data_IF_118065864072
#
_entry.id   IF_118065864072
#
_cell.length_a   1.000
_cell.length_b   1.000
_cell.length_c   1.000
_cell.angle_alpha   90.00
_cell.angle_beta   90.00
_cell.angle_gamma   90.00
#
_symmetry.space_group_name_H-M   'P 1'
#
loop_
_entity.id
_entity.type
_entity.pdbx_description
1 polymer ?
#
# COMPACT_ATOMS: atom_id res chain seq x y z
N UNK A 1 -7.95 7.69 17.49
CA UNK A 1 -8.10 8.12 15.91
C UNK A 1 -7.40 7.53 15.23
N UNK A 2 -7.98 6.52 13.79
CA UNK A 2 -7.36 6.12 12.58
C UNK A 2 -7.31 6.85 11.47
N UNK A 3 -5.77 7.23 11.62
CA UNK A 3 -5.30 7.96 10.09
C UNK A 3 -4.96 7.39 9.36
N UNK A 4 -4.57 7.61 7.96
CA UNK A 4 -4.07 6.90 6.79
C UNK A 4 -3.27 7.54 5.66
N UNK A 5 -2.15 7.40 5.30
CA UNK A 5 -1.50 8.00 4.00
C UNK A 5 -1.55 6.89 2.85
N UNK A 6 -1.59 7.30 1.31
CA UNK A 6 -1.71 6.53 0.53
C UNK A 6 -0.46 6.95 -0.12
N UNK A 7 0.23 5.64 -0.75
CA UNK A 7 1.39 5.84 -1.77
C UNK A 7 0.86 5.08 -3.20
N UNK A 8 1.56 5.48 -4.25
CA UNK A 8 1.10 5.05 -5.48
C UNK A 8 2.80 4.82 -5.98
N UNK A 9 3.51 2.99 -6.52
CA UNK A 9 4.37 2.71 -7.18
C UNK A 9 3.98 1.88 -8.13
N UNK A 10 4.84 2.08 -9.17
CA UNK A 10 4.75 1.11 -10.78
C UNK A 10 6.31 0.36 -10.66
N UNK A 11 5.59 -0.81 -10.55
CA UNK A 11 6.34 -2.12 -10.45
C UNK A 11 5.61 -3.53 -11.44
N UNK A 12 6.54 -4.16 -11.75
CA UNK A 12 6.61 -5.48 -12.59
C UNK A 12 6.66 -6.66 -11.38
N UNK A 13 5.65 -7.44 -11.93
CA UNK A 13 5.95 -8.83 -11.15
C UNK A 13 5.41 -10.04 -12.12
N UNK A 14 5.09 -11.09 -11.38
CA UNK A 14 4.65 -12.43 -11.85
C UNK A 14 3.83 -13.36 -10.80
N UNK A 15 3.40 -14.31 -11.42
CA UNK A 15 2.76 -15.09 -10.33
C UNK A 15 3.31 -16.83 -10.96
N UNK A 16 4.11 -17.05 -9.59
CA UNK A 16 5.01 -18.74 -9.95
C UNK A 16 3.88 -19.08 -10.03
N UNK A 17 2.66 -19.47 -9.24
CA UNK A 17 1.98 -21.02 -8.24
C UNK A 17 0.55 -20.95 -9.37
N UNK A 18 0.38 -20.25 -10.35
CA UNK A 18 -0.53 -20.74 -11.43
C UNK A 18 -0.81 -21.65 -12.60
N UNK A 19 -1.17 -21.65 -12.80
CA UNK A 19 -1.57 -22.25 -13.85
C UNK A 19 -0.35 -21.78 -15.50
N UNK A 20 0.44 -23.00 -15.69
CA UNK A 20 1.04 -22.72 -17.22
C UNK A 20 0.52 -21.72 -18.04
N UNK A 21 -0.75 -21.88 -18.57
CA UNK A 21 -1.66 -20.76 -19.55
C UNK A 21 -2.19 -19.59 -18.97
N UNK A 22 -1.94 -19.20 -17.65
CA UNK A 22 -2.22 -18.36 -16.84
C UNK A 22 -1.91 -17.20 -17.53
N UNK A 23 -2.92 -15.69 -17.46
CA UNK A 23 -2.24 -14.74 -17.84
C UNK A 23 -1.21 -13.93 -16.97
N UNK A 24 -0.93 -14.39 -15.48
CA UNK A 24 -0.28 -13.54 -14.81
C UNK A 24 0.69 -14.22 -14.52
N UNK A 25 1.10 -15.72 -15.01
CA UNK A 25 2.45 -16.56 -14.74
C UNK A 25 3.72 -15.59 -15.89
N UNK A 26 3.02 -14.88 -16.88
CA UNK A 26 3.53 -13.89 -17.77
C UNK A 26 4.50 -12.89 -17.00
N UNK A 27 5.31 -11.85 -16.88
CA UNK A 27 6.23 -10.58 -16.33
C UNK A 27 4.91 -10.04 -17.18
N UNK A 28 4.48 -9.22 -16.26
CA UNK A 28 3.54 -7.91 -16.30
C UNK A 28 4.02 -6.92 -15.41
N UNK A 29 2.92 -5.61 -15.25
CA UNK A 29 3.00 -4.48 -14.51
C UNK A 29 1.84 -4.00 -13.79
N UNK A 30 2.22 -3.20 -12.85
CA UNK A 30 0.68 -2.43 -12.62
C UNK A 30 1.20 -1.33 -11.74
N UNK A 31 0.21 -0.48 -11.45
CA UNK A 31 0.43 0.82 -10.44
C UNK A 31 -0.09 0.90 -9.36
N UNK A 32 0.76 -0.08 -8.45
CA UNK A 32 0.23 -0.34 -7.03
C UNK A 32 -0.27 0.79 -6.09
N UNK A 33 -1.19 0.75 -5.81
CA UNK A 33 -1.38 1.47 -4.21
C UNK A 33 -1.32 1.07 -2.78
N UNK A 34 -0.59 1.45 -1.89
CA UNK A 34 -0.42 1.18 -0.59
C UNK A 34 -0.77 2.19 0.04
N UNK A 35 -2.05 1.83 1.36
CA UNK A 35 -2.14 2.70 2.02
C UNK A 35 -1.67 2.05 3.63
N UNK A 36 -1.25 3.01 4.30
CA UNK A 36 -0.70 2.73 5.64
C UNK A 36 -1.79 3.26 6.64
N UNK A 37 -2.02 2.25 7.94
CA UNK A 37 -3.01 2.75 8.76
C UNK A 37 -2.31 2.88 10.15
N UNK A 38 -2.62 3.99 10.58
CA UNK A 38 -1.69 4.15 11.74
C UNK A 38 -3.13 4.61 12.87
N UNK A 39 -3.11 4.01 14.10
CA UNK A 39 -3.51 3.98 15.24
C UNK A 39 -3.68 4.62 16.70
N UNK A 40 -3.84 5.80 17.00
CA UNK A 40 -3.75 6.59 18.35
C UNK A 40 -4.35 7.17 18.27
N UNK A 41 -4.15 8.12 20.19
CA UNK A 41 -4.85 9.09 20.26
C UNK A 41 -3.89 10.12 19.69
N UNK A 42 -5.44 11.35 19.80
CA UNK A 42 -4.51 12.83 19.68
C UNK A 42 -3.47 13.27 20.60
N UNK A 43 -2.70 13.33 20.11
CA UNK A 43 -1.27 14.46 20.87
C UNK A 43 -2.11 15.88 21.42
N UNK A 44 -2.43 16.02 23.14
CA UNK A 44 -2.83 17.05 23.69
C UNK A 44 -2.81 18.46 22.54
N UNK A 45 -1.77 19.05 22.50
CA UNK A 45 -0.95 19.43 22.20
C UNK A 45 -1.11 20.16 21.11
N UNK A 46 -0.60 18.91 19.69
CA UNK A 46 -0.74 19.10 18.57
C UNK A 46 -1.84 18.73 17.76
N UNK A 47 -2.76 18.33 18.38
CA UNK A 47 -4.33 17.67 17.99
C UNK A 47 -4.53 16.69 16.99
N UNK A 48 -3.03 15.70 16.57
CA UNK A 48 -2.91 14.84 15.54
C UNK A 48 -2.55 13.31 16.29
N UNK A 49 -2.39 12.48 15.38
CA UNK A 49 -2.01 11.21 15.64
C UNK A 49 -0.45 11.31 15.75
N UNK A 50 -0.45 11.67 14.40
CA UNK A 50 1.54 11.90 14.20
C UNK A 50 1.14 12.43 12.49
N UNK A 51 2.74 13.59 12.60
CA UNK A 51 2.27 14.04 11.28
C UNK A 51 2.98 12.63 10.03
N UNK A 52 2.35 13.27 8.70
CA UNK A 52 2.17 12.34 7.69
C UNK A 52 3.70 12.57 6.71
N UNK A 53 4.39 13.56 7.30
CA UNK A 53 5.77 13.86 6.36
C UNK A 53 7.16 13.13 6.96
#
# INVERSE_FOLDING_TARGET
>A
MTIFKEFTFDAAHYLPNVPEDHKCRRMHGHTYRVRLYIKGPLDPKLGWVMDFA
#
